data_IF_815801447640
#
_entry.id   IF_815801447640
#
_cell.length_a   1.000
_cell.length_b   1.000
_cell.length_c   1.000
_cell.angle_alpha   90.00
_cell.angle_beta   90.00
_cell.angle_gamma   90.00
#
_symmetry.space_group_name_H-M   'P 1'
#
loop_
_entity.id
_entity.type
_entity.pdbx_description
1 polymer ?
#
# COMPACT_ATOMS: atom_id res chain seq x y z
N UNK A 1 2.62 20.95 -5.77
CA UNK A 1 3.62 20.95 -5.07
C UNK A 1 3.68 20.33 -3.52
N UNK A 2 2.87 20.25 -3.16
CA UNK A 2 2.93 19.58 -1.34
C UNK A 2 2.35 17.98 -1.40
N UNK A 3 1.62 17.49 -2.74
CA UNK A 3 2.00 16.24 -3.03
C UNK A 3 3.34 15.38 -3.42
N UNK A 4 3.85 16.10 -4.05
CA UNK A 4 5.18 15.42 -4.91
C UNK A 4 6.10 15.39 -3.67
N UNK A 5 6.08 16.37 -3.00
CA UNK A 5 7.14 16.59 -1.70
C UNK A 5 7.14 15.49 -0.42
N UNK A 6 5.75 15.56 -0.33
CA UNK A 6 4.96 14.81 0.94
C UNK A 6 5.52 13.09 0.56
N UNK A 7 5.08 12.52 -1.10
CA UNK A 7 5.44 11.58 -1.37
C UNK A 7 7.16 11.25 -1.32
N UNK A 8 7.52 12.17 -1.68
CA UNK A 8 9.52 11.61 -1.55
C UNK A 8 9.81 11.36 -0.21
N UNK A 9 9.22 12.10 0.15
CA UNK A 9 9.64 12.23 2.05
C UNK A 9 9.00 10.80 2.83
N UNK A 10 7.82 10.38 1.71
CA UNK A 10 7.65 9.22 2.13
C UNK A 10 7.76 7.71 2.19
N UNK A 11 8.30 8.26 0.73
CA UNK A 11 9.20 7.02 -0.23
C UNK A 11 10.28 6.86 0.74
N UNK A 12 11.13 7.88 0.94
CA UNK A 12 12.64 7.31 2.00
C UNK A 12 12.04 6.69 3.11
N UNK A 13 11.28 6.95 4.24
CA UNK A 13 11.02 6.59 5.15
C UNK A 13 10.52 5.14 4.93
N UNK A 14 10.32 5.13 3.64
CA UNK A 14 9.70 3.48 3.47
C UNK A 14 10.60 2.91 3.23
N UNK A 15 11.74 3.47 2.46
CA UNK A 15 13.15 2.15 1.81
C UNK A 15 13.35 2.36 3.19
N UNK A 16 14.24 3.50 3.89
CA UNK A 16 14.59 3.04 5.56
C UNK A 16 13.77 2.17 6.28
N UNK A 17 12.44 2.33 6.31
CA UNK A 17 12.03 1.03 7.18
C UNK A 17 12.67 -0.54 6.61
N UNK A 18 12.08 -0.55 4.80
CA UNK A 18 12.07 -1.66 4.43
C UNK A 18 14.03 -2.17 4.75
N UNK A 19 15.06 -1.49 4.56
CA UNK A 19 16.11 -1.57 4.41
C UNK A 19 16.81 -2.48 5.63
N UNK A 20 15.60 -2.21 7.47
CA UNK A 20 15.92 -2.85 8.17
C UNK A 20 15.90 -4.66 8.01
N UNK A 21 15.04 -4.66 7.03
CA UNK A 21 14.68 -6.51 6.73
C UNK A 21 15.56 -7.05 5.87
N UNK A 22 15.75 -8.43 6.14
CA UNK A 22 16.53 -9.34 5.41
C UNK A 22 15.73 -9.56 4.09
N UNK A 23 17.18 -9.85 3.05
CA UNK A 23 16.82 -9.66 1.55
C UNK A 23 15.42 -10.34 0.82
N UNK A 24 14.67 -11.66 1.63
CA UNK A 24 14.14 -12.50 1.16
C UNK A 24 12.67 -12.07 2.59
N UNK A 25 12.72 -11.12 3.30
CA UNK A 25 11.85 -10.53 4.02
C UNK A 25 10.78 -9.85 2.89
N UNK A 26 11.16 -8.96 2.00
CA UNK A 26 10.27 -8.20 0.97
C UNK A 26 11.09 -8.18 -0.47
N UNK A 27 10.26 -8.81 -1.14
CA UNK A 27 10.36 -9.34 -2.42
C UNK A 27 9.64 -8.91 -3.41
N UNK A 28 10.55 -8.04 -4.79
CA UNK A 28 10.00 -7.89 -6.41
C UNK A 28 8.52 -9.01 -6.06
N UNK A 29 7.42 -8.55 -6.77
CA UNK A 29 6.31 -9.71 -7.33
C UNK A 29 7.20 -10.10 -8.64
N UNK A 30 6.95 -11.68 -8.67
CA UNK A 30 7.40 -12.08 -9.79
C UNK A 30 7.65 -11.53 -11.39
N UNK A 31 5.52 -10.73 -11.51
CA UNK A 31 5.30 -10.48 -13.01
C UNK A 31 5.41 -8.95 -12.89
N UNK A 32 5.92 -8.17 -11.72
CA UNK A 32 5.80 -6.88 -12.03
C UNK A 32 7.01 -5.97 -10.62
N UNK A 33 7.69 -5.76 -11.18
CA UNK A 33 8.91 -4.85 -10.52
C UNK A 33 8.73 -4.11 -9.45
N UNK A 34 7.73 -2.97 -10.04
CA UNK A 34 7.06 -2.45 -8.71
C UNK A 34 6.01 -2.68 -7.71
N UNK A 35 5.47 -4.04 -7.54
CA UNK A 35 5.20 -4.36 -6.73
C UNK A 35 5.85 -4.99 -5.34
N UNK A 36 6.04 -4.63 -4.26
CA UNK A 36 6.91 -5.20 -3.23
C UNK A 36 5.73 -5.91 -2.20
N UNK A 37 6.45 -7.14 -2.30
CA UNK A 37 5.74 -8.40 -1.12
C UNK A 37 6.48 -8.43 0.27
N UNK A 38 5.40 -7.88 0.85
CA UNK A 38 6.05 -8.72 2.64
C UNK A 38 5.97 -9.83 2.49
N UNK A 39 6.67 -10.05 3.62
CA UNK A 39 6.71 -11.66 4.14
C UNK A 39 5.67 -11.64 5.06
N UNK A 40 4.86 -13.15 5.01
CA UNK A 40 4.34 -13.44 6.34
C UNK A 40 4.58 -12.91 7.46
N UNK A 41 5.68 -12.71 7.86
CA UNK A 41 6.38 -12.52 8.79
C UNK A 41 6.58 -11.10 9.59
N UNK A 42 6.75 -10.04 8.19
CA UNK A 42 6.74 -8.47 7.79
C UNK A 42 5.31 -8.35 7.96
N UNK A 43 4.39 -8.74 7.08
CA UNK A 43 2.80 -9.05 7.32
C UNK A 43 1.82 -8.86 8.47
N UNK A 44 2.94 -9.87 9.18
CA UNK A 44 2.21 -9.71 10.81
C UNK A 44 2.43 -8.39 11.91
N UNK A 45 3.47 -7.62 11.13
CA UNK A 45 3.49 -5.78 11.76
C UNK A 45 1.72 -5.13 11.80
N UNK A 46 1.22 -5.72 10.68
CA UNK A 46 -0.11 -4.83 10.42
C UNK A 46 -1.47 -5.76 10.99
N UNK A 47 -2.06 -5.11 11.13
CA UNK A 47 -3.56 -5.77 11.78
C UNK A 47 -4.77 -5.53 11.33
N UNK A 48 -5.92 -6.01 11.25
CA UNK A 48 -7.33 -5.83 10.28
C UNK A 48 -8.26 -6.10 11.15
N UNK A 49 -9.49 -5.14 10.90
CA UNK A 49 -10.80 -5.11 11.49
C UNK A 49 -11.46 -4.64 10.45
N UNK A 50 -12.68 -5.51 10.39
CA UNK A 50 -13.76 -4.53 9.67
C UNK A 50 -14.81 -3.82 10.38
N UNK A 51 -15.00 -2.65 9.97
CA UNK A 51 -15.99 -1.94 10.48
C UNK A 51 -16.94 -1.60 9.94
N UNK A 52 -17.93 -2.04 9.47
CA UNK A 52 -19.51 -1.85 8.31
C UNK A 52 -18.77 -1.78 6.43
N UNK A 53 -18.22 -1.19 5.94
CA UNK A 53 -18.00 -1.21 4.86
C UNK A 53 -16.28 -0.86 4.64
N UNK A 54 -15.90 -0.23 5.83
CA UNK A 54 -14.33 0.06 6.31
C UNK A 54 -13.62 -0.85 6.67
N UNK A 55 -12.51 -1.34 5.93
CA UNK A 55 -11.22 -1.59 6.51
C UNK A 55 -10.65 -1.09 7.27
N UNK A 56 -10.53 -1.07 8.32
CA UNK A 56 -9.54 -0.63 9.92
C UNK A 56 -8.42 -1.49 9.73
N UNK A 57 -6.89 -0.82 9.32
CA UNK A 57 -6.05 -1.38 8.97
C UNK A 57 -4.88 -0.47 9.84
N UNK A 58 -4.85 -1.78 11.02
CA UNK A 58 -4.07 -1.52 12.71
C UNK A 58 -2.75 -1.08 12.23
N UNK A 59 -1.89 -0.49 12.58
CA UNK A 59 -0.71 0.22 12.53
C UNK A 59 0.25 0.49 13.73
N UNK A 60 1.40 -0.16 13.58
CA UNK A 60 2.21 0.63 15.18
C UNK A 60 2.95 1.94 14.73
N UNK A 61 3.29 2.28 15.49
CA UNK A 61 3.78 4.01 15.64
C UNK A 61 4.95 3.89 14.51
N UNK A 62 6.23 2.81 14.63
CA UNK A 62 6.64 2.37 13.66
C UNK A 62 7.17 2.26 11.96
N UNK A 63 5.94 1.20 12.19
CA UNK A 63 5.00 2.01 10.39
C UNK A 63 4.46 2.71 10.04
N UNK A 64 3.76 3.57 11.07
CA UNK A 64 2.96 4.96 10.98
C UNK A 64 3.63 5.84 10.60
N UNK A 65 5.29 5.76 10.48
CA UNK A 65 6.11 6.87 10.67
C UNK A 65 6.38 7.59 9.27
N UNK A 66 6.15 6.29 8.36
CA UNK A 66 5.89 6.74 6.90
C UNK A 66 4.51 6.32 5.99
N UNK A 67 4.07 5.69 6.57
CA UNK A 67 2.72 5.21 6.28
C UNK A 67 1.60 6.33 6.40
N UNK A 68 1.88 7.59 7.33
CA UNK A 68 0.47 8.25 7.57
C UNK A 68 0.82 9.22 6.51
N UNK A 69 2.07 9.78 5.97
CA UNK A 69 3.03 10.53 4.70
C UNK A 69 2.60 10.02 3.63
N UNK A 70 2.66 8.24 3.18
CA UNK A 70 1.85 7.83 1.76
C UNK A 70 1.00 8.47 1.12
N UNK A 71 1.01 8.74 -0.08
CA UNK A 71 -0.36 9.02 -0.68
C UNK A 71 -1.20 7.81 -1.27
N UNK A 72 -1.58 6.75 -0.19
CA UNK A 72 -2.11 5.96 -1.46
C UNK A 72 -3.45 6.61 -1.67
N UNK A 73 -3.43 6.01 -3.29
CA UNK A 73 -4.73 5.96 -4.40
C UNK A 73 -5.70 5.25 -3.81
N UNK A 74 -5.16 3.79 -3.50
CA UNK A 74 -6.11 2.73 -3.70
C UNK A 74 -5.46 1.27 -2.83
N UNK A 75 -6.16 0.37 -2.53
CA UNK A 75 -6.29 -0.70 -2.04
C UNK A 75 -6.79 -1.56 -3.07
N UNK A 76 -6.21 -2.86 -3.34
CA UNK A 76 -7.08 -4.01 -3.68
C UNK A 76 -6.70 -5.63 -3.32
N UNK A 77 -7.80 -6.06 -3.10
CA UNK A 77 -8.08 -7.74 -2.37
C UNK A 77 -7.28 -8.90 -3.34
N UNK A 78 -6.81 -9.60 -3.38
CA UNK A 78 -6.62 -10.64 -4.47
C UNK A 78 -6.20 -11.68 -3.47
N UNK A 79 -4.98 -12.30 -3.74
CA UNK A 79 -4.27 -13.43 -2.29
C UNK A 79 -3.32 -12.77 -1.49
N UNK A 80 -3.79 -11.45 -1.49
CA UNK A 80 -3.20 -10.23 -0.49
C UNK A 80 -3.64 -9.02 -0.44
N UNK A 81 -3.61 -7.91 0.39
CA UNK A 81 -3.82 -6.35 0.49
C UNK A 81 -2.81 -6.07 -0.21
N UNK A 82 -2.86 -4.90 -1.30
CA UNK A 82 -2.09 -4.42 -1.91
C UNK A 82 -2.29 -2.88 -1.67
N UNK A 83 -1.79 -2.58 -1.10
CA UNK A 83 -1.88 -0.77 -1.03
C UNK A 83 -0.74 -0.63 -2.22
N UNK A 84 -2.24 0.51 -2.69
CA UNK A 84 -0.78 0.99 -4.25
C UNK A 84 -0.63 2.70 -4.32
N UNK A 85 0.54 3.18 -5.05
CA UNK A 85 0.48 4.50 -4.89
C UNK A 85 1.01 4.78 -6.63
N UNK A 86 0.27 5.97 -6.80
CA UNK A 86 0.88 6.57 -8.44
C UNK A 86 1.96 7.32 -8.68
N UNK A 87 2.40 6.94 -9.45
CA UNK A 87 3.79 7.90 -9.41
C UNK A 87 3.71 9.40 -9.78
N UNK A 88 4.61 10.07 -9.34
CA UNK A 88 4.31 11.74 -9.36
C UNK A 88 5.70 12.19 -9.57
N UNK A 89 5.60 13.21 -10.67
CA UNK A 89 6.81 13.46 -11.46
C UNK A 89 6.83 15.10 -10.10
N UNK A 90 8.49 14.89 -9.97
CA UNK A 90 8.80 16.17 -8.72
C UNK A 90 10.27 16.39 -9.32
N UNK A 91 10.00 17.81 -10.12
CA UNK A 91 11.06 18.51 -10.78
C UNK A 91 11.72 17.52 -11.63
N UNK A 92 12.92 17.17 -12.39
CA UNK A 92 13.79 16.13 -12.99
C UNK A 92 13.85 14.95 -12.26
N UNK A 93 13.24 14.48 -11.47
CA UNK A 93 12.99 13.14 -10.97
C UNK A 93 11.27 12.39 -10.77
N UNK A 94 11.08 11.35 -11.14
CA UNK A 94 9.56 10.79 -11.55
C UNK A 94 9.95 9.72 -10.43
N UNK A 95 9.75 9.50 -9.43
CA UNK A 95 9.23 8.36 -8.62
C UNK A 95 8.16 8.02 -9.04
N UNK A 96 8.88 5.99 -9.38
CA UNK A 96 7.65 5.27 -9.70
C UNK A 96 6.55 5.12 -9.04
N UNK A 97 5.55 4.65 -9.61
CA UNK A 97 4.58 4.07 -8.90
C UNK A 97 5.29 2.93 -7.93
N UNK A 98 4.26 2.59 -6.59
CA UNK A 98 4.74 1.54 -5.91
C UNK A 98 3.51 0.65 -5.87
N UNK A 99 3.14 -1.06 -5.24
CA UNK A 99 2.34 -1.60 -4.46
C UNK A 99 3.04 -2.26 -3.63
N UNK A 100 2.26 -1.88 -1.95
CA UNK A 100 2.99 -2.84 -1.46
C UNK A 100 1.87 -4.32 -0.93
N UNK A 101 2.50 -5.29 -1.09
CA UNK A 101 1.41 -6.82 -0.78
C UNK A 101 1.86 -7.23 0.77
N UNK A 102 1.00 -7.18 1.26
CA UNK A 102 0.72 -7.23 2.45
C UNK A 102 -0.08 -8.77 2.78
N UNK A 103 0.76 -9.53 3.08
CA UNK A 103 0.01 -11.18 3.22
C UNK A 103 -1.09 -11.05 4.14
N UNK A 104 -1.98 -11.99 3.85
CA UNK A 104 -3.14 -12.23 4.72
C UNK A 104 -3.23 -13.63 4.04
N UNK A 105 -3.13 -14.37 5.43
CA UNK A 105 -3.38 -16.29 4.98
C UNK A 105 -4.96 -16.76 4.64
N UNK A 106 -5.92 -16.24 5.56
CA UNK A 106 -6.72 -16.30 5.40
C UNK A 106 -8.07 -16.32 4.25
N UNK A 107 -8.13 -17.15 3.59
CA UNK A 107 -8.99 -16.77 2.35
C UNK A 107 -10.64 -16.41 2.44
N UNK A 108 -10.97 -16.70 4.20
CA UNK A 108 -12.35 -16.18 4.31
C UNK A 108 -11.97 -14.77 5.10
N UNK A 109 -10.55 -14.41 5.53
CA UNK A 109 -10.71 -13.15 6.08
C UNK A 109 -10.22 -12.36 5.00
N UNK A 110 -9.83 -12.62 3.32
CA UNK A 110 -9.44 -11.73 2.33
C UNK A 110 -10.94 -11.64 1.67
N UNK A 111 -12.09 -12.44 1.46
CA UNK A 111 -13.01 -12.55 1.63
C UNK A 111 -14.05 -11.28 1.94
N UNK A 112 -14.02 -11.33 3.40
CA UNK A 112 -14.51 -10.47 4.06
C UNK A 112 -13.64 -8.98 3.61
N UNK A 113 -12.56 -8.50 3.25
CA UNK A 113 -12.09 -7.53 3.31
C UNK A 113 -12.17 -6.96 1.46
N UNK A 114 -12.49 -7.93 0.90
CA UNK A 114 -12.86 -7.52 -0.41
C UNK A 114 -14.26 -6.85 -0.99
N UNK A 115 -15.01 -7.42 0.54
CA UNK A 115 -16.34 -6.43 0.55
C UNK A 115 -16.30 -5.36 1.05
N UNK A 116 -15.63 -4.70 1.86
CA UNK A 116 -15.00 -2.98 2.22
C UNK A 116 -14.97 -2.48 0.88
N UNK A 117 -15.19 -0.99 1.19
CA UNK A 117 -15.05 0.25 0.24
C UNK A 117 -13.99 0.73 0.53
N UNK A 118 -13.13 1.13 1.97
CA UNK A 118 -12.55 1.79 1.87
C UNK A 118 -11.43 1.34 3.09
N UNK A 119 -10.12 1.44 2.99
CA UNK A 119 -9.12 1.40 3.70
C UNK A 119 -8.72 2.34 4.27
N UNK A 120 -9.02 2.42 6.20
CA UNK A 120 -8.65 3.37 7.13
C UNK A 120 -7.58 3.12 8.16
N UNK A 121 -6.26 3.97 7.68
CA UNK A 121 -5.09 3.16 8.53
C UNK A 121 -5.41 3.95 9.90
N UNK A 122 -5.40 3.27 10.85
CA UNK A 122 -5.45 3.35 12.50
C UNK A 122 -4.22 3.11 13.37
N UNK A 123 -3.94 3.68 14.04
CA UNK A 123 -3.39 3.43 15.00
C UNK A 123 -3.48 2.29 16.42
N UNK A 124 -2.04 1.32 16.33
CA UNK A 124 -2.27 0.55 17.13
C UNK A 124 -1.13 0.29 17.98
N UNK A 125 -1.52 -0.35 19.79
CA UNK A 125 -0.29 -0.42 20.46
C UNK A 125 -0.26 -1.89 20.30
N UNK A 126 0.80 -2.59 20.46
CA UNK A 126 0.27 -4.25 20.58
C UNK A 126 1.42 -4.27 21.43
N UNK A 127 0.92 -5.06 22.78
CA UNK A 127 1.43 -5.78 24.05
C UNK A 127 1.31 -7.40 23.65
N UNK A 128 2.43 -7.82 24.32
CA UNK A 128 2.36 -9.69 24.43
C UNK A 128 1.82 -10.36 23.31
N UNK A 129 2.11 -9.46 21.85
CA UNK A 129 1.31 -10.16 20.75
C UNK A 129 -0.02 -9.99 20.49
N UNK A 130 -0.66 -8.97 21.25
CA UNK A 130 -2.36 -9.11 21.35
C UNK A 130 -2.40 -7.29 21.27
N UNK A 131 -3.13 -6.68 20.57
CA UNK A 131 -3.78 -5.53 20.31
C UNK A 131 -4.05 -5.63 21.64
N UNK A 132 -3.39 -3.84 22.79
CA UNK A 132 -3.86 -3.82 23.70
C UNK A 132 -4.62 -2.37 24.20
N UNK A 133 -4.21 -1.59 22.73
CA UNK A 133 -5.05 -0.40 22.93
C UNK A 133 -5.45 -0.07 21.12
N UNK A 134 -6.23 0.40 20.73
CA UNK A 134 -6.94 1.28 19.28
C UNK A 134 -6.76 2.73 19.72
N UNK A 135 -6.07 3.15 18.60
CA UNK A 135 -5.69 4.54 18.38
C UNK A 135 -6.49 4.96 17.62
N UNK A 136 -6.30 6.86 17.26
CA UNK A 136 -7.03 7.11 16.25
C UNK A 136 -6.77 6.47 14.68
N UNK A 137 -7.72 7.11 13.66
CA UNK A 137 -7.29 7.00 12.41
C UNK A 137 -6.65 7.83 12.29
N UNK A 138 -5.93 7.57 11.40
CA UNK A 138 -4.72 8.74 10.92
C UNK A 138 -4.58 8.64 9.10
N UNK A 139 -4.34 9.80 8.31
CA UNK A 139 -4.31 9.64 6.89
C UNK A 139 -5.60 10.52 6.58
N UNK A 140 -5.96 10.16 4.98
CA UNK A 140 -6.88 10.26 4.41
C UNK A 140 -7.24 8.38 3.93
N UNK A 141 -8.28 7.96 4.20
CA UNK A 141 -8.63 6.53 3.84
C UNK A 141 -8.68 6.25 2.55
N UNK A 142 -8.36 5.66 1.66
CA UNK A 142 -8.57 5.25 0.37
C UNK A 142 -9.33 3.90 0.01
N UNK A 143 -9.98 4.06 -1.35
CA UNK A 143 -10.81 3.23 -1.94
C UNK A 143 -10.22 2.30 -1.74
N UNK A 144 -11.37 0.67 -1.43
CA UNK A 144 -10.78 -0.61 -1.82
C UNK A 144 -11.24 -0.77 -3.80
N UNK A 145 -10.29 -1.27 -4.27
CA UNK A 145 -10.66 -1.20 -6.25
C UNK A 145 -10.87 -2.74 -5.93
N UNK A 146 -12.12 -3.44 -6.86
CA UNK A 146 -12.37 -5.21 -7.16
C UNK A 146 -11.08 -5.69 -8.48
N UNK A 147 -10.67 -6.34 -8.44
CA UNK A 147 -9.89 -7.09 -9.00
C UNK A 147 -8.61 -7.51 -8.96
N UNK A 148 -7.56 -7.84 -9.80
CA UNK A 148 -6.35 -8.17 -9.75
C UNK A 148 -5.45 -7.03 -10.00
N UNK A 149 -4.31 -6.34 -8.61
CA UNK A 149 -3.86 -5.25 -9.13
C UNK A 149 -2.94 -5.50 -9.84
N UNK A 150 -1.81 -6.79 -10.40
CA UNK A 150 -1.33 -7.16 -11.84
C UNK A 150 -2.20 -6.49 -12.69
N UNK A 151 -3.11 -7.12 -13.63
CA UNK A 151 -3.55 -6.92 -14.14
C UNK A 151 -4.10 -5.39 -14.49
N UNK A 152 -4.97 -4.52 -13.11
CA UNK A 152 -4.83 -3.59 -13.18
C UNK A 152 -3.52 -2.45 -13.49
N UNK A 153 -2.36 -2.51 -12.96
CA UNK A 153 -1.09 -1.80 -12.87
C UNK A 153 -0.75 -2.30 -14.58
N UNK A 154 -1.00 -3.83 -14.94
CA UNK A 154 -0.08 -3.24 -16.24
C UNK A 154 -1.49 -2.31 -17.56
N UNK A 155 -2.67 -2.75 -16.98
CA UNK A 155 -3.50 -1.85 -17.67
C UNK A 155 -2.97 -0.26 -17.98
N UNK A 156 -3.16 -0.07 -16.84
CA UNK A 156 -2.62 1.53 -16.25
C UNK A 156 -1.46 1.63 -17.01
N UNK A 157 -0.54 0.81 -17.21
CA UNK A 157 1.31 1.14 -17.63
C UNK A 157 0.72 1.29 -18.86
N UNK A 158 -0.08 0.64 -19.86
CA UNK A 158 0.10 0.49 -21.18
C UNK A 158 -1.09 1.68 -21.74
N UNK A 159 -2.25 2.49 -20.74
CA UNK A 159 -3.09 3.15 -20.82
C UNK A 159 -1.96 4.71 -21.09
N UNK A 160 -1.08 4.54 -20.07
CA UNK A 160 -0.24 5.94 -19.89
C UNK A 160 1.09 5.78 -20.94
N UNK A 161 1.30 4.61 -21.52
CA UNK A 161 2.06 4.82 -22.36
C UNK A 161 1.31 5.44 -23.85
N UNK A 162 0.09 4.71 -24.26
CA UNK A 162 -0.60 5.32 -25.20
C UNK A 162 -0.87 6.55 -25.43
N UNK A 163 -1.26 6.89 -23.79
CA UNK A 163 -1.62 8.63 -23.84
C UNK A 163 -0.45 9.47 -24.28
N UNK A 164 0.78 9.18 -23.90
CA UNK A 164 2.40 9.47 -24.08
C UNK A 164 2.94 9.73 -25.51
N UNK A 165 2.24 8.21 -26.32
CA UNK A 165 2.29 8.13 -27.60
C UNK A 165 1.46 9.25 -28.26
N UNK A 166 -0.02 9.33 -28.32
CA UNK A 166 -1.02 10.33 -28.87
C UNK A 166 -0.26 11.63 -28.47
N UNK A 167 0.25 12.31 -27.15
CA UNK A 167 0.93 13.34 -26.70
C UNK A 167 1.93 14.24 -27.96
N UNK A 168 2.36 13.00 -28.69
CA UNK A 168 3.75 13.36 -29.83
C UNK A 168 2.92 13.62 -30.96
N UNK A 169 1.93 13.18 -31.48
CA UNK A 169 1.12 13.06 -32.59
C UNK A 169 0.74 14.94 -32.93
N UNK A 170 0.32 15.65 -31.86
CA UNK A 170 -0.26 17.04 -31.45
C UNK A 170 0.73 17.59 -31.09
#
# INVERSE_FOLDING_TARGET
MAKSARQVAAYANFLRWTANFRRDEVVKHPNHDRVMLLSPMQSGRFSFAIEGDTLLLGVQDFEAAWMAAMPFDCAYVSDRLYLSVEGVACMDAKLPPLALGIFVDDPVKRAAMSAARFVQPTRVHVRDGRIAEVGRAFGLGFPVKQGDVIKQLVVAAKEKLRQQDMGRFF
#
